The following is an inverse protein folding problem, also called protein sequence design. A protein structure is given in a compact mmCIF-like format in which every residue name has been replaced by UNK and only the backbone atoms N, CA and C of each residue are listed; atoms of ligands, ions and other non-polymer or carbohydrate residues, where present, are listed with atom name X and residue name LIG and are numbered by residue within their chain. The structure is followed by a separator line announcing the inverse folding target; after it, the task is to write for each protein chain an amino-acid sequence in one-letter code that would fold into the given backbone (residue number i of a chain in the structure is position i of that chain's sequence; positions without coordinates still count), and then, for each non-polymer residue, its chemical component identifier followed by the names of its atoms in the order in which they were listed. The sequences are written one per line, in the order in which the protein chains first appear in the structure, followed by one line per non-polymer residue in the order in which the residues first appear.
data_IF_340602395648
#
_entry.id   IF_340602395648
#
_cell.length_a   1.000
_cell.length_b   1.000
_cell.length_c   1.000
_cell.angle_alpha   90.00
_cell.angle_beta   90.00
_cell.angle_gamma   90.00
#
_symmetry.space_group_name_H-M   'P 1'
#
loop_
_entity.id
_entity.type
_entity.pdbx_description
1 polymer ?
#
# COMPACT_ATOMS: atom_id res chain seq x y z
N UNK A 1 5.87 20.81 2.64
CA UNK A 1 6.15 19.67 4.30
C UNK A 1 6.43 18.51 3.27
N UNK A 2 7.25 18.07 3.24
CA UNK A 2 7.88 17.14 3.03
C UNK A 2 6.20 15.77 3.22
N UNK A 3 6.21 15.32 1.82
CA UNK A 3 4.87 13.69 2.24
C UNK A 3 6.08 12.68 2.79
N UNK A 4 5.36 12.28 4.04
CA UNK A 4 6.08 11.23 4.89
C UNK A 4 5.28 9.71 4.42
N UNK A 5 5.85 8.86 3.78
CA UNK A 5 5.55 7.48 2.97
C UNK A 5 5.57 6.60 4.70
N UNK A 6 4.59 5.71 4.23
CA UNK A 6 5.40 4.73 6.04
C UNK A 6 6.60 3.77 5.18
N UNK A 7 6.50 3.11 4.58
CA UNK A 7 8.07 2.59 3.86
C UNK A 7 7.81 1.30 4.54
N UNK A 8 6.78 0.86 5.25
CA UNK A 8 6.51 -0.57 5.74
C UNK A 8 6.92 -1.74 4.98
N UNK A 9 7.77 -2.42 4.46
CA UNK A 9 7.75 -3.58 3.86
C UNK A 9 6.48 -4.81 4.25
N UNK A 10 5.38 -4.84 3.12
CA UNK A 10 4.08 -5.64 3.49
C UNK A 10 4.58 -6.61 3.13
N UNK A 11 4.70 -7.86 4.80
CA UNK A 11 4.41 -9.01 4.64
C UNK A 11 6.00 -9.49 5.43
N UNK A 12 6.99 -9.10 5.65
CA UNK A 12 8.66 -9.63 5.82
C UNK A 12 8.67 -9.56 7.74
N UNK A 13 7.72 -9.14 8.20
CA UNK A 13 7.71 -9.43 9.56
C UNK A 13 6.84 -10.83 9.77
N UNK A 14 7.87 -11.68 10.36
CA UNK A 14 7.57 -12.95 10.97
C UNK A 14 7.28 -14.20 10.10
N UNK A 15 7.21 -14.06 9.28
CA UNK A 15 6.76 -15.87 8.87
C UNK A 15 7.67 -16.18 7.61
N UNK A 16 8.96 -15.83 7.29
CA UNK A 16 10.16 -16.35 6.40
C UNK A 16 10.53 -17.51 7.19
N UNK A 17 11.33 -17.05 8.43
CA UNK A 17 11.98 -17.82 9.19
C UNK A 17 11.80 -19.02 9.71
N UNK A 18 10.16 -18.77 10.01
CA UNK A 18 9.99 -20.50 10.64
C UNK A 18 9.39 -20.82 9.34
N UNK A 19 8.83 -21.01 8.43
CA UNK A 19 8.51 -21.72 7.18
C UNK A 19 9.85 -21.97 6.22
N UNK A 20 11.06 -21.53 5.79
CA UNK A 20 12.33 -21.92 5.76
C UNK A 20 12.56 -23.21 6.45
N UNK A 21 12.28 -23.25 7.92
CA UNK A 21 12.86 -24.46 8.73
C UNK A 21 11.84 -25.19 9.02
N UNK A 22 10.33 -24.89 8.49
CA UNK A 22 9.21 -25.96 8.52
C UNK A 22 9.79 -26.85 6.89
N UNK A 23 9.91 -26.30 5.98
CA UNK A 23 10.07 -26.72 4.31
C UNK A 23 11.59 -27.72 4.68
N UNK A 24 12.76 -27.03 5.17
CA UNK A 24 14.00 -28.00 5.50
C UNK A 24 13.20 -29.36 6.28
N UNK A 25 12.85 -29.33 7.11
CA UNK A 25 11.93 -30.27 8.05
C UNK A 25 11.46 -31.67 7.04
N UNK A 26 11.00 -30.90 6.66
CA UNK A 26 9.74 -31.55 5.48
C UNK A 26 10.25 -32.42 4.25
N UNK A 27 11.24 -31.73 3.99
CA UNK A 27 12.32 -32.44 2.47
C UNK A 27 13.18 -33.48 3.42
N UNK A 28 13.07 -34.13 4.55
CA UNK A 28 14.00 -35.62 5.30
C UNK A 28 13.10 -36.10 5.01
N UNK A 29 11.10 -36.24 5.13
CA UNK A 29 10.33 -37.17 4.97
C UNK A 29 9.32 -37.48 4.09
N UNK A 30 10.11 -37.88 2.86
CA UNK A 30 9.24 -38.46 1.82
C UNK A 30 7.67 -38.60 2.05
N UNK A 31 7.29 -37.01 2.00
CA UNK A 31 5.74 -36.67 1.29
C UNK A 31 5.75 -35.50 0.17
N UNK A 32 5.59 -35.83 -0.79
CA UNK A 32 5.60 -34.81 -1.78
C UNK A 32 3.97 -33.98 -1.90
N UNK A 33 3.00 -34.79 -1.25
CA UNK A 33 1.64 -34.05 -1.02
C UNK A 33 1.50 -32.84 0.16
N UNK A 34 2.25 -33.06 0.93
CA UNK A 34 2.42 -32.63 1.75
C UNK A 34 3.35 -31.00 1.64
N UNK A 35 4.38 -30.96 0.69
CA UNK A 35 5.26 -30.10 0.29
C UNK A 35 4.20 -28.87 -0.26
N UNK A 36 3.28 -29.39 -1.85
CA UNK A 36 2.52 -28.92 -2.46
C UNK A 36 1.34 -28.44 -1.90
N UNK A 37 1.04 -29.11 -0.58
CA UNK A 37 -0.32 -28.03 0.33
C UNK A 37 0.21 -27.13 1.23
N UNK A 38 1.51 -27.36 1.53
CA UNK A 38 2.25 -26.03 2.25
C UNK A 38 2.45 -24.75 1.73
N UNK A 39 2.84 -25.48 0.21
CA UNK A 39 3.48 -24.56 -1.47
C UNK A 39 1.95 -23.55 -1.62
N UNK A 40 0.53 -23.95 -1.80
CA UNK A 40 -0.45 -23.74 -1.82
C UNK A 40 -1.22 -22.93 -0.79
N UNK A 41 -0.92 -23.11 0.65
CA UNK A 41 -1.04 -22.30 1.72
C UNK A 41 -0.17 -21.44 1.51
N UNK A 42 1.05 -21.45 1.41
CA UNK A 42 2.13 -20.07 1.40
C UNK A 42 1.24 -19.10 0.45
N UNK A 43 0.81 -19.59 -1.12
CA UNK A 43 0.23 -18.51 -1.54
C UNK A 43 -0.86 -18.22 -1.04
N UNK A 44 -1.84 -18.78 -0.53
CA UNK A 44 -2.62 -18.04 -0.06
C UNK A 44 -2.89 -17.02 0.94
N UNK A 45 -1.25 -17.20 1.86
CA UNK A 45 -1.02 -16.35 3.09
C UNK A 45 -0.32 -15.40 3.30
N UNK A 46 0.28 -15.08 2.35
CA UNK A 46 0.35 -13.61 1.18
C UNK A 46 -0.65 -12.53 1.02
N UNK A 47 -1.74 -12.47 1.99
CA UNK A 47 -2.12 -11.58 1.87
C UNK A 47 -2.21 -9.94 2.08
N UNK A 48 -1.36 -9.80 1.29
CA UNK A 48 -0.90 -8.45 1.30
C UNK A 48 -2.34 -7.30 0.50
N UNK A 49 -2.65 -6.26 1.21
CA UNK A 49 -3.94 -5.49 1.11
C UNK A 49 -3.48 -4.63 0.00
N UNK A 50 -4.75 -4.34 -1.01
CA UNK A 50 -4.67 -3.62 -2.03
C UNK A 50 -4.76 -2.20 -1.93
N UNK A 51 -3.57 -1.50 -2.49
CA UNK A 51 -4.15 -0.08 -1.97
C UNK A 51 -5.73 0.32 -3.24
N UNK A 52 -5.74 1.16 -2.42
CA UNK A 52 -6.94 2.19 -3.04
C UNK A 52 -7.20 3.73 -3.29
N UNK A 53 -7.73 4.17 -4.15
CA UNK A 53 -7.84 5.56 -4.30
C UNK A 53 -9.12 6.47 -3.94
N UNK A 54 -9.58 7.28 -4.05
CA UNK A 54 -10.74 8.05 -3.97
C UNK A 54 -10.93 8.64 -5.29
N UNK A 55 -12.04 8.93 -5.69
CA UNK A 55 -12.39 9.38 -6.65
C UNK A 55 -11.59 10.85 -7.23
N UNK A 56 -11.35 11.56 -6.10
CA UNK A 56 -10.42 12.58 -6.27
C UNK A 56 -8.85 12.21 -7.30
N UNK A 57 -8.35 11.42 -6.65
CA UNK A 57 -7.29 11.02 -6.83
C UNK A 57 -6.96 9.84 -7.72
N UNK A 58 -8.20 9.27 -8.47
CA UNK A 58 -8.47 8.29 -9.27
C UNK A 58 -7.33 8.21 -10.63
N UNK A 59 -6.85 6.91 -10.90
CA UNK A 59 -5.92 7.05 -11.97
C UNK A 59 -4.62 7.61 -11.74
N UNK A 60 -4.47 7.89 -10.71
CA UNK A 60 -2.87 8.78 -10.09
C UNK A 60 -1.73 7.44 -10.07
N UNK A 61 -1.15 8.01 -10.26
CA UNK A 61 0.26 7.30 -9.74
C UNK A 61 0.04 7.80 -8.55
N UNK A 62 1.00 6.79 -7.14
CA UNK A 62 0.66 6.66 -5.81
C UNK A 62 2.46 7.41 -5.61
N UNK A 63 3.43 7.36 -6.31
CA UNK A 63 4.40 8.40 -6.43
C UNK A 63 4.97 9.71 -7.00
N UNK A 64 4.30 9.62 -7.99
CA UNK A 64 4.53 10.77 -8.89
C UNK A 64 3.50 11.82 -9.23
N UNK A 65 2.23 11.13 -8.78
CA UNK A 65 1.11 11.49 -8.74
C UNK A 65 0.45 11.70 -10.33
N UNK A 66 1.13 11.36 -11.65
CA UNK A 66 0.92 11.31 -12.89
C UNK A 66 -0.37 10.08 -13.63
N UNK A 67 -1.08 10.23 -14.46
CA UNK A 67 -1.72 9.85 -15.13
C UNK A 67 -1.87 8.74 -16.11
N UNK A 68 -0.55 8.42 -16.26
CA UNK A 68 0.57 7.86 -17.38
C UNK A 68 1.02 6.02 -17.15
N UNK A 69 -0.12 5.21 -17.97
CA UNK A 69 0.79 4.53 -17.66
C UNK A 69 0.65 2.81 -16.77
N UNK A 70 -0.68 2.59 -15.97
CA UNK A 70 -0.66 1.93 -15.19
C UNK A 70 -0.05 0.34 -15.12
N UNK A 71 1.21 0.29 -14.34
CA UNK A 71 1.32 -1.06 -14.50
C UNK A 71 1.58 -2.40 -13.86
N UNK A 72 1.85 -1.90 -12.47
CA UNK A 72 1.41 -2.54 -11.56
C UNK A 72 0.78 -2.17 -10.18
N UNK A 73 -0.15 -3.14 -9.48
CA UNK A 73 -0.98 -2.87 -8.56
C UNK A 73 -0.07 -2.36 -7.40
N UNK A 74 -0.40 -1.52 -6.42
CA UNK A 74 -0.31 -1.15 -5.36
C UNK A 74 -0.59 -1.96 -4.15
N UNK A 75 0.84 -2.65 -3.30
CA UNK A 75 0.06 -3.23 -1.99
C UNK A 75 0.56 -2.27 -0.78
N UNK A 76 -0.28 -2.59 -0.04
CA UNK A 76 0.05 -1.90 1.66
C UNK A 76 0.53 -2.73 2.35
N UNK A 77 0.69 -2.47 3.57
CA UNK A 77 1.46 -2.64 4.65
C UNK A 77 -0.15 -3.24 5.70
N UNK A 78 -0.08 -4.10 6.76
CA UNK A 78 -1.34 -4.52 7.41
C UNK A 78 -1.60 -3.81 8.46
N UNK A 79 -0.53 -2.85 8.77
CA UNK A 79 -0.64 -1.75 9.74
C UNK A 79 -1.81 -0.08 9.27
N UNK A 80 -1.56 -0.36 8.03
CA UNK A 80 -1.99 0.73 7.33
C UNK A 80 -3.52 0.16 6.79
N UNK A 81 -3.68 -0.75 6.80
CA UNK A 81 -4.79 -1.51 6.46
C UNK A 81 -6.08 -2.30 7.45
N UNK A 82 -5.34 -1.36 8.72
CA UNK A 82 -6.22 -1.91 9.81
C UNK A 82 -7.12 -1.05 10.69
N UNK A 83 -8.47 -1.64 10.88
CA UNK A 83 -10.00 -1.13 11.51
C UNK A 83 -10.32 0.26 10.66
N UNK A 84 -10.22 1.74 11.25
CA UNK A 84 -10.59 2.34 10.58
C UNK A 84 -10.31 2.98 8.91
N UNK A 85 -9.00 2.66 8.74
CA UNK A 85 -8.12 2.83 7.83
C UNK A 85 -8.17 1.89 6.76
N UNK A 86 -8.71 0.93 7.06
CA UNK A 86 -9.26 0.10 5.67
C UNK A 86 -10.05 0.28 4.68
N UNK A 87 -10.01 0.37 3.28
CA UNK A 87 -10.33 0.60 2.04
C UNK A 87 -10.12 2.34 1.88
N UNK A 88 -9.06 2.70 2.72
CA UNK A 88 -9.10 4.33 2.46
C UNK A 88 -7.54 4.65 1.33
N UNK A 89 -8.20 6.06 1.01
CA UNK A 89 -7.19 6.12 -0.04
C UNK A 89 -5.73 6.33 0.16
N UNK A 90 -4.67 6.00 -0.52
CA UNK A 90 -3.28 6.21 -0.24
C UNK A 90 -2.77 7.45 -0.18
N UNK A 91 -3.43 7.99 -0.93
CA UNK A 91 -2.62 9.17 -1.44
C UNK A 91 -2.94 10.56 -0.18
N UNK A 92 -4.89 10.81 -0.19
CA UNK A 92 -5.26 11.52 0.43
C UNK A 92 -6.29 11.17 1.92
N UNK A 93 -6.26 9.77 2.33
CA UNK A 93 -7.08 9.19 3.11
C UNK A 93 -8.28 9.33 3.06
N UNK A 94 -9.04 9.87 2.35
CA UNK A 94 -10.85 9.82 2.09
C UNK A 94 -11.42 8.25 1.66
N UNK A 95 -12.57 8.12 1.44
CA UNK A 95 -13.11 6.99 1.23
C UNK A 95 -12.47 6.46 -0.45
N UNK A 96 -11.80 5.32 -0.49
CA UNK A 96 -11.43 4.74 -1.33
C UNK A 96 -12.56 3.41 -2.70
N UNK A 97 -12.65 4.09 -3.95
CA UNK A 97 -12.90 3.53 -5.12
C UNK A 97 -12.43 2.51 -5.70
N UNK A 98 -11.17 3.20 -6.45
CA UNK A 98 -10.34 2.60 -7.28
C UNK A 98 -9.65 1.69 -7.14
N UNK A 99 -8.88 0.78 -7.52
CA UNK A 99 -7.82 0.13 -7.01
C UNK A 99 -6.23 1.31 -7.63
N UNK A 100 -5.45 1.18 -6.55
CA UNK A 100 -4.45 2.21 -6.95
C UNK A 100 -2.92 1.28 -7.34
N UNK A 101 -2.39 2.13 -8.49
CA UNK A 101 -1.30 1.40 -9.64
C UNK A 101 -0.21 2.01 -8.87
N UNK A 102 1.19 1.64 -9.27
CA UNK A 102 2.26 2.17 -9.77
C UNK A 102 2.61 2.25 -11.59
N UNK A 103 2.95 3.87 -12.12
CA UNK A 103 3.46 4.18 -13.31
C UNK A 103 4.52 3.35 -14.12
N UNK A 104 4.79 3.17 -15.29
CA UNK A 104 5.42 1.99 -15.89
C UNK A 104 6.98 2.65 -15.76
N UNK A 105 7.37 4.15 -15.41
CA UNK A 105 8.38 4.56 -15.31
C UNK A 105 9.10 4.56 -13.78
N UNK A 106 7.66 4.42 -12.80
CA UNK A 106 7.98 3.83 -11.38
C UNK A 106 8.45 2.41 -10.99
N UNK A 107 8.01 2.10 -11.94
CA UNK A 107 8.18 0.59 -11.72
C UNK A 107 10.12 0.33 -12.12
N UNK A 108 10.26 1.07 -13.15
CA UNK A 108 11.75 0.90 -13.94
C UNK A 108 12.54 1.10 -13.15
N UNK A 109 12.31 2.40 -12.51
CA UNK A 109 13.15 2.71 -11.47
C UNK A 109 12.86 1.99 -9.80
N UNK A 110 12.16 0.87 -10.03
CA UNK A 110 12.34 0.37 -9.13
C UNK A 110 11.66 0.54 -7.80
N UNK A 111 11.06 1.58 -7.74
CA UNK A 111 9.94 2.32 -6.72
C UNK A 111 9.08 1.63 -6.20
N UNK A 112 8.58 0.53 -6.65
CA UNK A 112 7.57 0.04 -5.85
C UNK A 112 8.27 -0.95 -5.28
N UNK A 113 9.27 -1.50 -5.36
CA UNK A 113 10.22 -1.85 -4.18
C UNK A 113 10.55 -1.25 -2.95
N UNK A 114 10.20 -0.20 -2.50
CA UNK A 114 10.63 0.67 -1.37
C UNK A 114 9.45 0.04 0.02
N UNK A 115 8.50 -0.04 -0.33
CA UNK A 115 7.46 -0.79 0.85
C UNK A 115 6.27 -0.24 0.65
N UNK A 116 5.46 0.03 1.33
CA UNK A 116 4.22 0.80 1.58
C UNK A 116 4.17 2.06 1.44
N UNK A 117 3.37 2.56 0.07
CA UNK A 117 3.41 4.16 0.04
C UNK A 117 2.41 4.63 0.65
N UNK A 118 1.60 4.26 1.71
CA UNK A 118 0.71 5.25 2.43
C UNK A 118 1.73 6.32 2.72
N UNK A 119 0.69 7.42 2.78
CA UNK A 119 1.02 9.09 3.16
C UNK A 119 0.51 8.86 4.39
N UNK A 120 1.35 9.25 5.81
CA UNK A 120 0.80 8.80 7.00
C UNK A 120 0.41 9.94 7.84
N UNK A 121 1.29 11.46 6.88
CA UNK A 121 1.04 12.65 7.59
C UNK A 121 0.44 13.21 6.66
N UNK A 122 -0.95 13.47 6.25
CA UNK A 122 -1.82 14.26 5.53
C UNK A 122 -1.76 15.63 5.87
N UNK A 123 -0.36 15.76 4.72
CA UNK A 123 0.35 17.18 5.40
C UNK A 123 -0.35 18.57 5.72
N UNK A 124 0.36 19.67 6.55
CA UNK A 124 -0.28 20.77 6.80
C UNK A 124 -0.95 21.67 5.69
N UNK A 125 -0.60 21.43 4.46
CA UNK A 125 -1.36 21.85 3.48
C UNK A 125 -3.23 22.09 3.37
N UNK A 126 -3.51 20.69 4.02
CA UNK A 126 -5.23 20.73 4.10
C UNK A 126 -5.73 21.73 5.63
N UNK A 127 -4.61 21.81 6.70
CA UNK A 127 -4.95 22.56 7.60
C UNK A 127 -4.40 23.57 7.29
N UNK A 128 -3.38 24.35 6.60
CA UNK A 128 -2.72 25.82 6.05
C UNK A 128 -4.00 26.05 5.40
N UNK A 129 -5.17 25.78 4.21
CA UNK A 129 -5.55 25.98 3.59
C UNK A 129 -7.03 26.51 4.23
N UNK A 130 -7.28 25.30 5.52
CA UNK A 130 -8.71 25.40 6.08
C UNK A 130 -8.45 26.98 7.29
N UNK A 131 -7.17 27.08 7.80
CA UNK A 131 -6.84 28.44 8.84
C UNK A 131 -6.73 29.65 7.52
N UNK A 132 -6.73 29.53 6.42
CA UNK A 132 -6.56 30.64 5.06
C UNK A 132 -7.92 31.04 5.03
N UNK A 133 -8.56 30.11 4.75
CA UNK A 133 -10.11 30.35 4.20
C UNK A 133 -10.90 31.03 5.22
N UNK A 134 -10.31 30.35 7.07
CA UNK A 134 -11.05 31.26 7.53
C UNK A 134 -10.65 32.45 8.30
N UNK A 135 -9.04 32.84 7.79
CA UNK A 135 -8.35 33.91 8.29
C UNK A 135 -8.66 35.18 6.96
N UNK A 136 -9.75 34.38 6.14
CA UNK A 136 -9.98 35.80 4.93
C UNK A 136 -11.48 35.39 4.74
N UNK A 137 -12.32 35.42 6.04
CA UNK A 137 -13.92 35.65 5.87
C UNK A 137 -14.93 35.63 4.71
N UNK A 138 -15.26 34.42 4.42
CA UNK A 138 -16.35 34.81 3.33
C UNK A 138 -16.74 36.23 3.01
N UNK A 139 -16.49 36.73 2.13
CA UNK A 139 -17.30 37.89 1.45
C UNK A 139 -18.49 37.39 0.82
N UNK A 140 -19.44 36.83 1.41
CA UNK A 140 -20.53 36.67 0.26
C UNK A 140 -20.54 37.39 -0.48
N UNK A 141 -20.65 36.80 -1.93
CA UNK A 141 -21.18 37.54 -3.35
C UNK A 141 -22.51 37.23 -3.47
#
# INVERSE_FOLDING_TARGET
PDLIFCRKQPGVGKYSTIVYNIFNIYTSKSNILLCYTLFCLFNTYLITAIGRLCEKCDGKCVICDSYVRPCTLVRICDECNYGSYQGRCVICGGPGVSDAYYCKECTVQEKDRDGCPKIVNLGSSKTDLFYERKKYGFKRR
#
